data_IF_838027192881
#
_entry.id   IF_838027192881
#
_cell.length_a   1.000
_cell.length_b   1.000
_cell.length_c   1.000
_cell.angle_alpha   90.00
_cell.angle_beta   90.00
_cell.angle_gamma   90.00
#
_symmetry.space_group_name_H-M   'P 1'
#
loop_
_entity.id
_entity.type
_entity.pdbx_description
1 polymer ?
#
# COMPACT_ATOMS: atom_id res chain seq x y z
N UNK A 1 16.16 -10.20 -2.47
CA UNK A 1 15.36 -11.09 -2.59
C UNK A 1 14.92 -10.89 -3.73
N UNK A 2 15.12 -12.19 -4.46
CA UNK A 2 15.44 -11.96 -6.08
C UNK A 2 14.17 -11.38 -7.07
N UNK A 3 12.90 -11.68 -6.51
CA UNK A 3 11.55 -11.11 -6.68
C UNK A 3 11.54 -10.14 -6.74
N UNK A 4 12.02 -9.47 -5.49
CA UNK A 4 11.66 -8.19 -5.31
C UNK A 4 12.60 -7.16 -6.62
N UNK A 5 13.79 -7.80 -6.55
CA UNK A 5 14.79 -7.00 -7.33
C UNK A 5 14.50 -6.99 -8.71
N UNK A 6 13.67 -8.15 -9.02
CA UNK A 6 13.09 -8.33 -10.87
C UNK A 6 11.51 -7.36 -10.77
N UNK A 7 10.89 -7.02 -9.44
CA UNK A 7 9.87 -6.08 -9.34
C UNK A 7 9.98 -5.15 -9.95
N UNK A 8 11.59 -4.22 -9.24
CA UNK A 8 11.62 -3.14 -8.99
C UNK A 8 12.24 -3.22 -10.19
N UNK A 9 13.41 -3.68 -11.23
CA UNK A 9 13.45 -3.08 -12.19
C UNK A 9 12.34 -3.17 -13.26
N UNK A 10 11.46 -3.65 -13.65
CA UNK A 10 10.32 -3.84 -14.22
C UNK A 10 9.22 -2.84 -13.93
N UNK A 11 8.84 -2.06 -12.96
CA UNK A 11 8.27 -0.84 -12.37
C UNK A 11 8.82 0.33 -12.28
N UNK A 12 10.31 0.25 -11.91
CA UNK A 12 10.86 1.39 -11.71
C UNK A 12 12.62 1.31 -12.41
N UNK A 13 12.42 1.29 -13.73
CA UNK A 13 13.89 1.11 -14.59
C UNK A 13 14.86 2.08 -14.17
N UNK A 14 14.52 3.56 -13.55
CA UNK A 14 15.56 3.89 -13.47
C UNK A 14 15.72 4.00 -11.88
N UNK A 15 15.41 2.78 -10.94
CA UNK A 15 15.15 2.76 -9.74
C UNK A 15 14.51 3.71 -8.93
N UNK A 16 14.28 3.60 -8.00
CA UNK A 16 13.10 4.02 -6.89
C UNK A 16 13.89 5.06 -5.97
N UNK A 17 13.10 6.37 -6.47
CA UNK A 17 13.06 7.69 -5.96
C UNK A 17 12.69 8.16 -4.85
N UNK A 18 11.63 7.58 -4.52
CA UNK A 18 11.26 8.00 -2.81
C UNK A 18 12.02 7.50 -2.26
N UNK A 19 12.79 8.34 -1.11
CA UNK A 19 13.91 8.23 -0.06
C UNK A 19 13.11 6.89 0.86
N UNK A 20 13.74 5.72 0.94
CA UNK A 20 13.32 4.74 1.75
C UNK A 20 12.54 3.57 1.41
N UNK A 21 11.87 4.11 0.99
CA UNK A 21 10.74 3.11 0.04
C UNK A 21 11.49 1.79 -0.37
N UNK A 22 12.93 1.42 -1.01
CA UNK A 22 13.29 0.57 -1.02
C UNK A 22 14.10 -0.34 -0.18
N UNK A 23 13.77 0.13 1.12
CA UNK A 23 14.58 -0.17 2.33
C UNK A 23 13.35 -0.67 3.36
N UNK A 24 12.48 -0.23 2.70
CA UNK A 24 11.10 -0.68 3.61
C UNK A 24 10.72 -1.64 2.72
N UNK A 25 10.58 -1.85 1.66
CA UNK A 25 10.14 -3.12 0.75
C UNK A 25 10.53 -4.16 0.94
N UNK A 26 12.20 -3.97 1.46
CA UNK A 26 12.98 -5.20 1.78
C UNK A 26 13.19 -5.54 3.15
N UNK A 27 12.11 -5.15 4.14
CA UNK A 27 11.59 -5.23 5.40
C UNK A 27 10.58 -5.76 5.68
N UNK A 28 9.76 -5.68 4.18
CA UNK A 28 8.55 -6.11 4.23
C UNK A 28 7.29 -5.46 4.57
N UNK A 29 7.46 -3.71 4.41
CA UNK A 29 6.69 -2.76 4.61
C UNK A 29 6.25 -1.97 3.31
N UNK A 30 5.46 -1.28 3.11
CA UNK A 30 5.61 -0.13 2.15
C UNK A 30 4.63 0.62 2.59
N UNK A 31 4.24 1.61 1.63
CA UNK A 31 3.45 2.94 1.95
C UNK A 31 2.86 3.30 0.73
N UNK A 32 1.67 3.43 0.41
CA UNK A 32 0.70 3.64 -0.53
C UNK A 32 0.32 5.30 -0.52
N UNK A 33 0.37 6.38 -1.26
CA UNK A 33 0.03 7.13 -1.42
C UNK A 33 0.28 8.01 -2.55
N UNK A 34 -0.07 9.12 -2.63
CA UNK A 34 0.05 10.16 -3.79
C UNK A 34 1.88 10.55 -3.85
N UNK A 35 2.71 10.04 -2.80
CA UNK A 35 4.04 10.63 -3.04
C UNK A 35 4.48 10.28 -4.11
N UNK A 36 3.91 8.85 -4.06
CA UNK A 36 4.70 7.97 -5.01
C UNK A 36 4.75 8.10 -6.44
N UNK A 37 5.85 7.92 -7.13
CA UNK A 37 5.32 8.03 -8.82
C UNK A 37 5.08 6.33 -9.19
N UNK A 38 3.75 6.68 -10.55
CA UNK A 38 3.09 5.41 -10.85
C UNK A 38 3.77 3.99 -10.79
N UNK A 39 5.23 4.32 -11.16
CA UNK A 39 6.14 2.83 -11.03
C UNK A 39 5.87 2.44 -9.75
N UNK A 40 6.30 3.12 -8.82
CA UNK A 40 6.66 2.82 -7.52
C UNK A 40 5.60 2.39 -7.30
N UNK A 41 4.13 2.78 -7.08
CA UNK A 41 2.97 2.27 -6.82
C UNK A 41 2.41 1.04 -7.47
N UNK A 42 2.99 1.13 -8.47
CA UNK A 42 2.89 -0.20 -9.06
C UNK A 42 3.66 -1.64 -8.45
N UNK A 43 4.76 -1.11 -8.22
CA UNK A 43 5.46 -1.80 -7.75
C UNK A 43 5.06 -2.51 -6.14
N UNK A 44 4.86 -1.35 -5.51
CA UNK A 44 4.62 -1.38 -3.87
C UNK A 44 2.65 -2.21 -4.10
N UNK A 45 2.17 -2.40 -4.75
CA UNK A 45 0.58 -3.18 -5.34
C UNK A 45 0.96 -4.36 -5.58
N UNK A 46 2.07 -4.97 -6.53
CA UNK A 46 2.37 -6.38 -6.62
C UNK A 46 3.24 -7.13 -6.12
N UNK A 47 4.26 -6.21 -5.13
CA UNK A 47 4.62 -6.85 -4.23
C UNK A 47 3.85 -7.13 -3.02
N UNK A 48 2.69 -6.22 -2.58
CA UNK A 48 1.54 -6.93 -2.06
C UNK A 48 0.84 -7.75 -2.23
N UNK A 49 0.63 -7.99 -3.25
CA UNK A 49 -0.14 -8.95 -3.94
C UNK A 49 0.64 -10.34 -3.64
N UNK A 50 1.93 -10.23 -4.11
CA UNK A 50 2.95 -11.12 -4.04
C UNK A 50 3.20 -11.96 -2.48
N UNK A 51 2.68 -11.31 -1.53
CA UNK A 51 3.10 -11.55 -0.11
C UNK A 51 4.65 -11.15 0.22
N UNK A 52 5.33 -10.11 -0.79
CA UNK A 52 6.99 -9.81 -0.39
C UNK A 52 6.70 -8.75 0.79
N UNK A 53 5.33 -7.80 0.49
CA UNK A 53 4.76 -6.41 1.47
C UNK A 53 3.85 -7.37 2.64
N UNK A 54 4.20 -7.37 3.55
CA UNK A 54 3.27 -7.61 4.70
C UNK A 54 2.41 -7.02 5.32
N UNK A 55 3.29 -5.30 5.25
CA UNK A 55 2.45 -4.15 5.97
C UNK A 55 2.14 -3.43 5.16
N UNK A 56 1.05 -2.71 4.92
CA UNK A 56 1.30 -1.72 3.83
C UNK A 56 0.30 -0.53 4.42
N UNK A 57 1.06 0.28 4.52
CA UNK A 57 0.62 1.95 5.21
C UNK A 57 -0.01 2.90 4.05
N UNK A 58 -1.31 3.37 4.84
CA UNK A 58 -2.07 4.15 3.05
C UNK A 58 -2.78 5.29 3.76
N UNK A 59 -3.11 6.35 2.75
CA UNK A 59 -4.16 7.25 3.12
C UNK A 59 -5.19 6.95 2.40
N UNK A 60 -6.37 7.84 2.66
CA UNK A 60 -8.16 7.13 2.65
C UNK A 60 -8.40 7.18 1.13
N UNK A 61 -6.96 7.50 0.27
CA UNK A 61 -7.43 7.46 -1.22
C UNK A 61 -7.37 5.89 -1.86
N UNK A 62 -6.27 5.28 -1.00
CA UNK A 62 -6.21 3.78 -1.56
C UNK A 62 -7.55 2.70 -1.87
N UNK A 63 -8.58 3.20 -0.52
CA UNK A 63 -9.51 2.60 -0.40
C UNK A 63 -10.62 2.41 -1.68
N UNK A 64 -10.80 3.71 -2.38
CA UNK A 64 -11.49 3.92 -3.43
C UNK A 64 -11.00 3.39 -4.81
N UNK A 65 -9.65 2.79 -4.98
CA UNK A 65 -9.09 2.81 -6.05
C UNK A 65 -8.25 1.12 -6.22
N UNK A 66 -8.07 0.80 -5.84
CA UNK A 66 -6.87 -0.81 -5.48
C UNK A 66 -7.53 -2.00 -4.89
N UNK A 67 -7.78 -3.23 -5.57
CA UNK A 67 -8.40 -4.39 -5.16
C UNK A 67 -7.44 -4.73 -4.41
N UNK A 68 -7.09 -4.61 -3.15
CA UNK A 68 -5.89 -4.77 -2.22
C UNK A 68 -6.72 -5.37 -0.70
N UNK A 69 -7.53 -6.94 -1.27
CA UNK A 69 -8.00 -7.59 0.30
C UNK A 69 -6.56 -7.73 1.12
N UNK A 70 -6.98 -8.00 2.28
CA UNK A 70 -6.29 -7.81 3.62
C UNK A 70 -6.63 -8.50 4.91
N UNK A 71 -5.73 -9.49 5.67
CA UNK A 71 -6.31 -10.16 6.60
C UNK A 71 -7.39 -9.31 8.47
N UNK A 72 -6.22 -7.91 7.98
CA UNK A 72 -7.10 -6.76 8.66
C UNK A 72 -6.64 -5.61 8.38
N UNK A 73 -7.46 -4.48 9.00
CA UNK A 73 -7.08 -2.92 9.00
C UNK A 73 -7.07 -2.55 10.35
N UNK A 74 -6.03 -1.77 10.17
CA UNK A 74 -5.74 -0.61 11.12
C UNK A 74 -6.33 0.82 11.11
N UNK A 75 -7.08 1.31 12.29
CA UNK A 75 -6.99 2.70 11.95
C UNK A 75 -6.22 3.05 12.90
N UNK A 76 -5.23 4.12 12.31
CA UNK A 76 -4.58 4.56 13.04
C UNK A 76 -5.38 5.83 13.95
N UNK A 77 -6.45 7.02 13.20
CA UNK A 77 -7.10 7.99 13.41
C UNK A 77 -8.19 7.52 13.16
N UNK A 78 -9.62 7.92 13.42
CA UNK A 78 -10.75 8.21 12.57
C UNK A 78 -10.59 10.05 12.04
N UNK A 79 -10.04 10.47 11.97
CA UNK A 79 -9.59 11.81 11.30
C UNK A 79 -8.68 11.81 9.53
N UNK A 80 -9.23 12.55 9.00
CA UNK A 80 -9.42 12.61 7.57
C UNK A 80 -8.48 14.30 7.40
N UNK A 81 -7.37 14.34 7.76
CA UNK A 81 -6.81 15.82 7.54
C UNK A 81 -7.50 16.47 8.66
N UNK A 82 -8.03 17.62 8.86
CA UNK A 82 -8.84 18.52 9.69
C UNK A 82 -10.09 17.76 10.55
N UNK A 83 -10.80 16.78 9.50
CA UNK A 83 -12.10 16.90 9.36
C UNK A 83 -12.45 15.18 10.13
N UNK A 84 -13.16 14.79 10.84
CA UNK A 84 -13.76 13.39 10.70
C UNK A 84 -14.28 12.42 9.54
N UNK A 85 -13.46 11.82 9.53
CA UNK A 85 -13.59 10.35 8.89
C UNK A 85 -15.43 10.02 8.55
N UNK A 86 -16.00 10.00 7.35
CA UNK A 86 -17.26 10.15 7.27
C UNK A 86 -17.71 8.34 7.17
N UNK A 87 -18.74 7.93 8.03
CA UNK A 87 -19.38 6.31 7.66
C UNK A 87 -18.67 5.90 6.47
N UNK A 88 -18.74 6.32 5.51
CA UNK A 88 -18.68 5.95 4.32
C UNK A 88 -17.61 5.50 3.63
N UNK A 89 -16.22 6.28 3.93
CA UNK A 89 -15.18 6.51 4.04
C UNK A 89 -14.37 4.66 4.87
N UNK A 90 -15.18 5.38 5.86
CA UNK A 90 -14.95 4.05 7.17
C UNK A 90 -15.24 2.74 7.00
N UNK A 91 -16.76 2.44 6.07
CA UNK A 91 -16.89 1.32 5.42
C UNK A 91 -16.08 0.57 4.36
N UNK A 92 -15.43 1.79 3.86
CA UNK A 92 -14.95 1.46 2.36
C UNK A 92 -13.61 1.02 2.80
N UNK A 93 -12.82 1.14 3.40
CA UNK A 93 -11.59 1.25 4.03
C UNK A 93 -11.83 -0.70 5.27
N UNK A 94 -12.85 -0.22 5.75
CA UNK A 94 -12.85 -1.56 7.15
C UNK A 94 -13.72 -2.93 6.11
N UNK A 95 -14.02 -2.63 5.08
CA UNK A 95 -14.51 -4.08 4.12
C UNK A 95 -13.73 -4.76 3.04
N UNK A 96 -11.51 -3.59 3.41
CA UNK A 96 -10.95 -4.54 2.93
C UNK A 96 -10.52 -5.51 3.66
N UNK A 97 -10.73 -5.49 5.09
CA UNK A 97 -10.60 -6.54 5.89
C UNK A 97 -11.65 -7.69 5.39
N UNK A 98 -11.11 -9.06 5.43
CA UNK A 98 -11.99 -10.59 5.54
C UNK A 98 -11.60 -11.12 4.13
N UNK A 99 -10.42 -11.86 4.04
CA UNK A 99 -10.47 -12.84 3.24
C UNK A 99 -11.05 -14.19 4.34
N UNK A 100 -12.26 -15.39 3.93
CA UNK A 100 -12.10 -16.02 4.49
C UNK A 100 -11.27 -17.04 3.39
N UNK A 101 -10.16 -17.34 4.29
CA UNK A 101 -8.99 -18.11 3.50
C UNK A 101 -7.98 -18.49 4.98
#
# INVERSE_FOLDING_TARGET
>A
MPDLDLEIHKCCPDGIRTPRLEALLRDGFAVHNTSLSEGERQLVETAFGAGLVRVLCATSSLAAGVNLPVRRVLFWSLKKGVSSMTATDFRQMAGRAGRTG
#
